data_IF_065734994211
#
_entry.id   IF_065734994211
#
_cell.length_a   1.000
_cell.length_b   1.000
_cell.length_c   1.000
_cell.angle_alpha   90.00
_cell.angle_beta   90.00
_cell.angle_gamma   90.00
#
_symmetry.space_group_name_H-M   'P 1'
#
loop_
_entity.id
_entity.type
_entity.pdbx_description
1 polymer ?
#
# COMPACT_ATOMS: atom_id res chain seq x y z
N UNK A 1 -21.99 -12.13 9.87
CA UNK A 1 -21.38 -13.43 9.97
C UNK A 1 -21.67 -14.10 8.46
N UNK A 2 -22.69 -14.37 8.23
CA UNK A 2 -22.44 -14.79 6.75
C UNK A 2 -22.64 -13.99 5.51
N UNK A 3 -22.65 -12.81 5.52
CA UNK A 3 -22.32 -11.81 4.36
C UNK A 3 -20.92 -11.87 4.39
N UNK A 4 -19.44 -11.99 5.87
CA UNK A 4 -18.18 -11.95 5.88
C UNK A 4 -17.89 -12.90 4.57
N UNK A 5 -18.37 -14.40 5.39
CA UNK A 5 -18.18 -15.29 4.65
C UNK A 5 -18.33 -15.44 3.15
N UNK A 6 -19.24 -15.22 2.75
CA UNK A 6 -19.93 -15.10 1.55
C UNK A 6 -18.83 -14.27 0.52
N UNK A 7 -18.34 -12.85 0.89
CA UNK A 7 -17.18 -12.07 0.80
C UNK A 7 -16.04 -12.74 0.68
N UNK A 8 -15.41 -13.35 1.32
CA UNK A 8 -13.96 -13.88 1.69
C UNK A 8 -14.57 -15.28 0.57
N UNK A 9 -15.52 -15.99 0.47
CA UNK A 9 -15.46 -16.89 -0.65
C UNK A 9 -15.24 -16.35 -2.48
N UNK A 10 -16.16 -15.43 -2.53
CA UNK A 10 -15.98 -14.42 -4.01
C UNK A 10 -14.35 -14.28 -4.32
N UNK A 11 -13.91 -13.98 -2.99
CA UNK A 11 -12.48 -13.24 -3.18
C UNK A 11 -11.72 -14.20 -3.31
N UNK A 12 -11.50 -15.82 -2.56
CA UNK A 12 -10.77 -16.77 -3.02
C UNK A 12 -11.04 -17.61 -4.47
N UNK A 13 -12.21 -17.93 -4.48
CA UNK A 13 -12.79 -18.11 -5.71
C UNK A 13 -12.36 -17.58 -7.26
N UNK A 14 -12.11 -16.35 -7.40
CA UNK A 14 -11.51 -15.38 -8.31
C UNK A 14 -9.98 -15.63 -8.48
N UNK A 15 -9.49 -16.55 -8.38
CA UNK A 15 -8.01 -17.05 -8.78
C UNK A 15 -7.27 -16.90 -10.05
N UNK A 16 -8.22 -15.88 -11.14
CA UNK A 16 -8.07 -15.36 -12.05
C UNK A 16 -7.51 -13.62 -12.32
N UNK A 17 -8.11 -13.08 -11.17
CA UNK A 17 -8.01 -12.01 -10.69
C UNK A 17 -6.55 -11.89 -9.52
N UNK A 18 -5.90 -11.52 -9.55
CA UNK A 18 -5.11 -11.05 -8.26
C UNK A 18 -5.73 -9.82 -7.53
N UNK A 19 -6.59 -9.69 -7.20
CA UNK A 19 -7.21 -9.06 -6.16
C UNK A 19 -6.69 -9.09 -4.58
N UNK A 20 -5.80 -8.60 -4.43
CA UNK A 20 -4.91 -8.51 -3.25
C UNK A 20 -5.51 -7.56 -2.03
N UNK A 21 -5.88 -8.32 -1.15
CA UNK A 21 -6.30 -7.21 0.27
C UNK A 21 -5.07 -6.74 1.11
N UNK A 22 -5.01 -4.95 0.91
CA UNK A 22 -3.91 -4.84 1.34
C UNK A 22 -3.78 -3.82 2.74
N UNK A 23 -3.28 -3.86 3.93
CA UNK A 23 -3.67 -2.75 5.14
C UNK A 23 -3.46 -1.30 4.69
N UNK A 24 -4.35 -0.37 4.68
CA UNK A 24 -4.26 0.86 4.28
C UNK A 24 -2.90 1.36 4.35
N UNK A 25 -2.78 1.81 5.76
CA UNK A 25 -1.86 2.29 6.66
C UNK A 25 0.01 1.70 6.03
N UNK A 26 0.23 0.10 5.96
CA UNK A 26 1.20 -0.17 5.19
C UNK A 26 1.44 0.15 4.05
N UNK A 27 0.33 0.46 3.20
CA UNK A 27 0.61 0.96 1.89
C UNK A 27 1.19 2.69 1.53
N UNK A 28 0.50 3.24 2.74
CA UNK A 28 0.98 4.42 2.78
C UNK A 28 2.37 4.34 2.70
N UNK A 29 2.77 3.83 4.17
CA UNK A 29 4.19 3.73 4.68
C UNK A 29 5.07 3.21 3.34
N UNK A 30 4.58 2.11 2.88
CA UNK A 30 5.47 1.23 1.31
C UNK A 30 5.80 2.41 0.41
N UNK A 31 4.51 3.27 0.00
CA UNK A 31 4.62 4.63 -0.87
C UNK A 31 6.08 5.06 -0.30
N UNK A 32 5.67 5.80 1.07
CA UNK A 32 6.55 6.97 1.39
C UNK A 32 8.02 6.83 1.40
N UNK A 33 8.16 5.45 1.78
CA UNK A 33 9.64 4.88 1.64
C UNK A 33 10.28 4.59 0.34
N UNK A 34 9.34 4.89 -0.98
CA UNK A 34 10.42 5.01 -1.77
C UNK A 34 11.13 5.62 -2.57
N UNK A 35 11.03 7.05 -1.79
CA UNK A 35 11.67 7.61 -2.28
C UNK A 35 13.24 7.82 -1.49
N UNK A 36 13.41 6.71 -1.03
CA UNK A 36 14.43 6.62 -0.09
C UNK A 36 14.94 5.11 -0.74
N UNK A 37 14.78 4.45 -2.21
CA UNK A 37 15.38 3.56 -2.64
C UNK A 37 15.80 3.82 -3.85
N UNK A 38 16.59 3.10 -4.81
CA UNK A 38 17.42 3.25 -5.39
C UNK A 38 16.88 3.47 -7.19
N UNK A 39 16.86 4.48 -7.81
CA UNK A 39 16.42 5.17 -9.05
C UNK A 39 16.18 4.46 -9.89
N UNK A 40 14.77 4.11 -10.20
CA UNK A 40 14.22 2.92 -11.32
C UNK A 40 13.34 1.52 -10.63
N UNK A 41 14.06 2.01 -9.28
CA UNK A 41 12.18 1.08 -7.96
C UNK A 41 11.14 1.15 -8.62
N UNK A 42 10.81 -0.65 -8.90
CA UNK A 42 9.44 -0.74 -9.16
C UNK A 42 8.42 -1.07 -7.90
N UNK A 43 7.61 -1.53 -7.82
CA UNK A 43 6.93 -2.23 -6.99
C UNK A 43 6.06 -3.63 -7.67
N UNK A 44 5.60 -4.56 -6.60
CA UNK A 44 5.29 -5.72 -6.85
C UNK A 44 4.18 -6.01 -5.83
N UNK A 45 3.21 -6.52 -5.99
CA UNK A 45 2.20 -6.85 -4.65
C UNK A 45 2.05 -8.22 -4.75
N UNK A 46 2.31 -8.89 -3.88
CA UNK A 46 1.88 -10.33 -3.61
C UNK A 46 2.00 -10.53 -2.09
N UNK A 47 1.98 -11.74 -1.34
CA UNK A 47 1.42 -11.73 0.05
C UNK A 47 1.16 -10.48 1.10
N UNK A 48 -0.12 -9.92 0.02
CA UNK A 48 -0.81 -9.27 0.62
C UNK A 48 0.26 -7.82 1.39
N UNK A 49 1.37 -7.78 0.75
CA UNK A 49 2.36 -6.64 0.70
C UNK A 49 2.68 -6.05 -0.58
N UNK A 50 3.52 -4.84 -0.41
CA UNK A 50 4.07 -4.04 -1.85
C UNK A 50 5.82 -4.53 -1.33
N UNK A 51 6.03 -5.35 -2.33
CA UNK A 51 7.74 -4.99 -2.27
C UNK A 51 8.56 -4.36 -3.39
N UNK A 52 9.60 -4.02 -2.56
CA UNK A 52 10.24 -3.33 -4.10
C UNK A 52 11.47 -4.10 -5.20
N UNK A 53 11.44 -3.81 -6.06
CA UNK A 53 11.50 -4.45 -7.29
C UNK A 53 12.85 -3.05 -7.43
N UNK A 54 14.13 -3.50 -7.07
CA UNK A 54 15.27 -3.07 -7.44
C UNK A 54 15.60 -2.80 -9.14
N UNK A 55 16.28 -1.49 -9.54
CA UNK A 55 16.48 -1.27 -11.04
C UNK A 55 17.17 -3.22 -11.30
N UNK A 56 17.09 -3.56 -12.64
CA UNK A 56 18.00 -4.96 -12.97
C UNK A 56 17.79 -4.90 -14.41
N UNK A 57 19.27 -5.32 -14.99
CA UNK A 57 18.93 -5.25 -16.70
C UNK A 57 18.29 -6.41 -17.08
N UNK A 58 17.42 -6.94 -16.11
CA UNK A 58 16.27 -8.12 -16.48
C UNK A 58 15.05 -8.02 -16.81
N UNK A 59 14.62 -6.72 -15.57
CA UNK A 59 13.46 -6.49 -14.62
C UNK A 59 11.98 -6.52 -15.63
N UNK A 60 12.06 -6.57 -16.93
CA UNK A 60 10.99 -6.92 -18.16
C UNK A 60 10.93 -8.28 -17.66
N UNK A 61 11.91 -8.85 -17.89
CA UNK A 61 11.76 -10.70 -18.03
C UNK A 61 11.54 -11.26 -16.50
N UNK A 62 11.81 -10.68 -15.66
CA UNK A 62 11.47 -11.04 -14.25
C UNK A 62 10.01 -10.81 -13.96
N UNK A 63 9.83 -9.66 -14.12
CA UNK A 63 8.14 -9.22 -13.98
C UNK A 63 6.86 -9.97 -15.15
N UNK A 64 7.37 -10.13 -15.56
CA UNK A 64 6.98 -11.41 -16.98
C UNK A 64 6.69 -12.65 -16.25
N UNK A 65 7.74 -13.04 -15.72
CA UNK A 65 7.89 -14.40 -15.27
C UNK A 65 7.15 -14.35 -13.96
N UNK A 66 7.21 -13.81 -12.81
CA UNK A 66 6.41 -12.79 -12.21
C UNK A 66 4.98 -13.25 -11.79
N UNK A 67 4.71 -12.60 -13.18
CA UNK A 67 3.19 -12.31 -13.90
C UNK A 67 2.64 -10.77 -13.35
N UNK A 68 3.52 -10.06 -12.91
CA UNK A 68 3.32 -8.90 -12.39
C UNK A 68 2.67 -7.84 -13.65
N UNK A 69 1.31 -8.02 -13.63
CA UNK A 69 0.93 -6.83 -14.50
C UNK A 69 0.93 -5.59 -14.17
N UNK A 70 -0.17 -5.16 -15.60
CA UNK A 70 -0.09 -3.13 -15.01
C UNK A 70 -1.64 -3.38 -14.08
N UNK A 71 -2.16 -4.55 -14.13
CA UNK A 71 -3.20 -4.89 -13.23
C UNK A 71 -2.90 -4.82 -11.62
N UNK A 72 -1.84 -4.84 -11.33
CA UNK A 72 -1.49 -5.00 -10.20
C UNK A 72 -1.34 -3.94 -9.04
N UNK A 73 -1.05 -2.96 -9.67
CA UNK A 73 -1.25 -1.94 -9.24
C UNK A 73 -2.53 -1.05 -9.36
N UNK A 74 -3.53 -1.89 -9.89
CA UNK A 74 -5.16 -1.15 -9.18
C UNK A 74 -5.27 -1.50 -7.89
N UNK A 75 -5.08 -2.54 -7.06
CA UNK A 75 -5.00 -3.13 -6.06
C UNK A 75 -4.46 -2.18 -4.84
N UNK A 76 -3.80 -0.98 -4.90
CA UNK A 76 -3.34 0.12 -4.37
C UNK A 76 -4.69 1.21 -3.88
N UNK A 77 -5.86 1.31 -5.03
CA UNK A 77 -6.58 2.12 -5.67
C UNK A 77 -7.97 2.01 -3.87
N UNK A 78 -7.91 0.82 -3.99
CA UNK A 78 -9.02 0.44 -2.12
C UNK A 78 -8.44 1.33 -1.10
N UNK A 79 -7.09 0.31 -0.82
CA UNK A 79 -6.68 0.35 0.26
C UNK A 79 -6.32 2.35 0.72
N UNK A 80 -5.43 2.85 -0.70
CA UNK A 80 -5.55 4.34 -0.53
C UNK A 80 -6.83 5.45 -0.09
N UNK A 81 -7.75 4.87 -0.53
CA UNK A 81 -9.27 5.41 -0.76
C UNK A 81 -9.49 5.01 0.85
N UNK A 82 -9.61 3.92 1.73
CA UNK A 82 -9.24 3.26 3.26
C UNK A 82 -8.62 4.16 4.25
N UNK A 83 -7.26 4.67 3.89
CA UNK A 83 -6.68 5.33 4.62
C UNK A 83 -7.21 6.51 4.43
N UNK A 84 -7.15 6.95 3.71
CA UNK A 84 -8.05 8.79 3.40
C UNK A 84 -8.82 8.76 4.65
N UNK A 85 -9.80 7.69 4.17
CA UNK A 85 -11.01 7.74 4.91
C UNK A 85 -10.72 7.55 6.78
N UNK A 86 -10.04 6.37 7.04
CA UNK A 86 -9.77 6.14 8.45
C UNK A 86 -8.79 7.11 9.08
N UNK A 87 -7.58 7.81 8.37
CA UNK A 87 -6.56 8.29 8.74
C UNK A 87 -6.91 9.47 7.89
N UNK A 88 -7.49 11.08 8.40
CA UNK A 88 -7.59 12.52 7.70
C UNK A 88 -6.53 13.00 7.74
N UNK A 89 -6.20 13.66 6.39
CA UNK A 89 -5.02 14.22 6.03
C UNK A 89 -4.59 15.31 6.87
N UNK A 90 -5.36 16.30 7.49
CA UNK A 90 -5.15 17.29 8.35
C UNK A 90 -4.65 16.20 9.52
N UNK A 91 -4.72 15.03 10.29
CA UNK A 91 -3.92 14.67 11.40
C UNK A 91 -3.00 14.16 10.83
N UNK A 92 -2.82 13.51 9.67
CA UNK A 92 -1.43 12.79 9.08
C UNK A 92 -0.74 13.32 8.00
N UNK A 93 -0.77 14.73 8.26
CA UNK A 93 -0.33 15.16 6.85
C UNK A 93 1.15 15.03 6.45
N UNK A 94 2.26 14.84 7.32
CA UNK A 94 3.60 14.31 7.12
C UNK A 94 3.72 12.87 6.32
N UNK A 95 2.88 12.16 6.57
CA UNK A 95 3.18 10.79 6.04
C UNK A 95 2.62 10.82 4.87
N UNK A 96 1.25 11.51 4.38
CA UNK A 96 0.94 11.64 3.40
C UNK A 96 1.79 12.67 2.20
N UNK A 97 2.47 14.01 2.97
CA UNK A 97 3.15 14.39 1.87
C UNK A 97 4.19 13.48 1.62
N UNK A 98 4.88 12.93 2.20
CA UNK A 98 5.92 11.65 1.60
C UNK A 98 5.70 10.44 1.09
N UNK A 99 4.25 10.30 1.06
CA UNK A 99 3.81 9.06 0.35
C UNK A 99 3.44 9.83 -0.89
N UNK A 100 3.02 11.15 -1.37
CA UNK A 100 2.93 11.82 -2.80
C UNK A 100 4.48 11.89 -3.32
N UNK A 101 5.33 12.16 -2.55
CA UNK A 101 6.83 12.20 -3.17
C UNK A 101 7.17 11.00 -3.64
N UNK A 102 6.71 9.54 -2.70
CA UNK A 102 7.27 8.03 -3.06
C UNK A 102 6.83 8.14 -4.39
N UNK A 103 5.17 7.69 -4.27
CA UNK A 103 4.33 7.73 -5.61
C UNK A 103 4.84 8.61 -6.47
N UNK A 104 5.27 9.87 -6.79
CA UNK A 104 5.97 10.76 -7.62
C UNK A 104 7.03 9.93 -8.29
N UNK A 105 8.32 9.70 -7.42
CA UNK A 105 9.05 8.69 -7.60
C UNK A 105 8.55 7.47 -8.63
N UNK A 106 7.77 6.25 -8.09
CA UNK A 106 7.53 5.74 -8.93
C UNK A 106 7.12 5.94 -10.00
N UNK A 107 5.93 6.80 -10.44
CA UNK A 107 5.93 7.52 -11.80
C UNK A 107 7.05 7.76 -12.61
N UNK A 108 7.98 8.55 -11.99
CA UNK A 108 8.76 8.72 -13.01
C UNK A 108 9.61 7.45 -13.83
N UNK A 109 9.56 6.35 -12.81
CA UNK A 109 9.84 5.22 -13.94
C UNK A 109 8.94 4.11 -14.68
N UNK A 110 7.95 4.81 -15.28
CA UNK A 110 6.91 4.84 -16.22
C UNK A 110 6.74 5.82 -16.98
N UNK A 111 6.66 5.03 -18.34
CA UNK A 111 6.73 6.15 -19.49
C UNK A 111 5.46 7.27 -19.75
N UNK A 112 6.28 8.36 -20.34
CA UNK A 112 4.73 9.61 -20.30
C UNK A 112 3.60 9.25 -20.31
N UNK A 113 3.11 8.47 -21.74
CA UNK A 113 2.07 8.52 -21.71
C UNK A 113 1.10 7.14 -21.39
N UNK A 114 1.88 6.37 -20.48
CA UNK A 114 1.68 5.01 -19.95
C UNK A 114 0.36 5.19 -19.09
N UNK A 115 -0.70 4.34 -19.41
CA UNK A 115 -1.70 4.28 -18.06
C UNK A 115 -1.34 4.21 -16.68
N UNK A 116 -0.24 3.72 -16.52
CA UNK A 116 0.63 3.94 -15.13
C UNK A 116 0.02 5.22 -14.86
N UNK A 117 0.65 5.94 -15.09
CA UNK A 117 1.04 7.53 -14.77
C UNK A 117 -0.31 8.15 -14.56
N UNK A 118 -1.37 7.52 -15.29
CA UNK A 118 -2.35 8.68 -15.37
C UNK A 118 -2.96 7.83 -13.81
N UNK A 119 -2.73 6.89 -13.84
CA UNK A 119 -3.34 6.03 -12.34
C UNK A 119 -2.87 6.62 -11.37
N UNK A 120 -1.28 6.61 -11.31
CA UNK A 120 -0.21 7.19 -10.25
C UNK A 120 -1.36 8.63 -9.99
N UNK A 121 -1.21 9.42 -10.44
CA UNK A 121 -1.40 10.67 -10.75
C UNK A 121 -2.74 11.06 -9.99
N UNK A 122 -3.67 10.22 -10.24
CA UNK A 122 -5.28 9.79 -9.55
C UNK A 122 -5.12 9.42 -8.05
N UNK A 123 -4.23 8.92 -8.17
CA UNK A 123 -3.71 8.17 -6.45
C UNK A 123 -3.27 9.86 -5.51
N UNK A 124 -2.36 10.36 -6.67
CA UNK A 124 -1.92 11.45 -5.49
C UNK A 124 -2.84 12.56 -5.39
N UNK A 125 -4.10 12.67 -6.60
CA UNK A 125 -5.27 13.49 -6.33
C UNK A 125 -6.31 13.04 -5.09
N UNK A 126 -6.46 11.73 -5.13
CA UNK A 126 -7.19 10.82 -4.37
C UNK A 126 -6.61 11.43 -2.66
N UNK A 127 -5.76 11.30 -2.68
CA UNK A 127 -4.27 11.55 -1.21
C UNK A 127 -4.97 13.04 -0.66
N UNK A 128 -4.62 14.03 -1.62
CA UNK A 128 -5.06 15.26 -1.49
C UNK A 128 -6.48 16.01 -1.20
N UNK A 129 -7.23 15.00 -1.91
CA UNK A 129 -8.84 15.50 -1.41
C UNK A 129 -9.36 15.50 -0.15
N UNK A 130 -9.72 16.48 0.21
CA UNK A 130 -10.08 16.58 1.58
C UNK A 130 -11.77 16.69 1.43
N UNK A 131 -12.06 15.94 0.24
CA UNK A 131 -13.73 15.82 0.18
C UNK A 131 -13.72 14.25 0.56
N UNK A 132 -13.89 13.71 2.33
CA UNK A 132 -14.09 12.61 2.53
C UNK A 132 -15.21 12.23 2.24
N UNK A 133 -16.06 12.86 2.01
CA UNK A 133 -17.76 12.36 2.10
C UNK A 133 -17.87 12.00 0.08
N UNK A 134 -17.53 12.08 -0.48
CA UNK A 134 -17.52 11.54 -1.78
C UNK A 134 -16.36 9.88 -2.03
N UNK A 135 -15.49 10.43 -0.92
CA UNK A 135 -14.46 8.90 -1.05
C UNK A 135 -15.34 7.78 -0.43
N UNK A 136 -16.14 8.43 0.93
CA UNK A 136 -17.02 7.41 1.30
C UNK A 136 -17.74 6.51 0.78
N UNK A 137 -18.64 7.05 -0.06
CA UNK A 137 -19.29 6.92 -1.33
C UNK A 137 -18.94 5.61 -2.77
N UNK A 138 -18.06 6.11 -2.41
CA UNK A 138 -16.73 5.07 -3.66
C UNK A 138 -16.27 4.07 -3.07
N UNK A 139 -15.72 3.77 -1.66
CA UNK A 139 -15.52 2.48 -1.24
C UNK A 139 -17.06 1.85 -1.08
N UNK A 140 -17.12 0.43 -2.11
CA UNK A 140 -17.88 -0.71 -1.84
C UNK A 140 -17.18 -1.16 -0.39
N UNK A 141 -18.05 -1.39 0.59
CA UNK A 141 -17.94 -1.61 1.82
C UNK A 141 -17.56 -3.41 1.85
N UNK A 142 -16.32 -3.53 1.87
CA UNK A 142 -15.63 -4.68 2.12
C UNK A 142 -15.30 -5.04 3.31
N UNK A 143 -15.81 -6.28 4.04
CA UNK A 143 -16.02 -5.98 5.38
C UNK A 143 -14.91 -6.84 5.78
N UNK A 144 -13.86 -7.13 5.06
CA UNK A 144 -12.68 -8.12 5.07
C UNK A 144 -11.69 -6.79 5.46
N UNK A 145 -11.48 -5.32 4.91
CA UNK A 145 -10.46 -4.29 5.11
C UNK A 145 -11.09 -3.88 5.70
N UNK A 146 -12.07 -3.82 6.38
CA UNK A 146 -12.55 -3.10 7.80
C UNK A 146 -11.86 -3.87 9.01
N UNK A 147 -12.13 -4.81 8.90
CA UNK A 147 -11.29 -5.92 9.64
C UNK A 147 -9.46 -5.12 10.21
N UNK A 148 -9.23 -5.36 9.26
CA UNK A 148 -7.94 -4.75 9.04
C UNK A 148 -7.26 -3.44 10.23
N UNK A 149 -8.95 -2.55 10.18
CA UNK A 149 -8.09 -0.97 10.47
C UNK A 149 -7.75 -1.03 12.45
N UNK A 150 -7.67 -2.00 12.78
CA UNK A 150 -7.35 -2.01 14.50
C UNK A 150 -6.00 -2.60 14.50
N UNK A 151 -5.04 -2.82 13.31
CA UNK A 151 -4.20 -3.55 13.57
C UNK A 151 -2.99 -2.93 13.79
N UNK A 152 -3.21 -1.72 13.54
CA UNK A 152 -1.81 -0.41 13.76
C UNK A 152 -2.77 0.35 15.54
N UNK A 153 -2.05 0.14 16.45
CA UNK A 153 -2.49 0.76 17.60
C UNK A 153 -2.36 2.67 17.11
N UNK A 154 -2.54 3.33 17.90
CA UNK A 154 -2.56 4.83 17.91
C UNK A 154 -1.22 5.01 18.08
N UNK A 155 -0.61 4.21 19.34
CA UNK A 155 0.90 4.29 19.42
C UNK A 155 2.03 4.07 18.73
N UNK A 156 1.53 3.18 17.91
CA UNK A 156 2.63 2.50 17.09
C UNK A 156 2.44 3.48 15.91
N UNK A 157 1.71 4.14 15.05
CA UNK A 157 1.70 4.87 14.16
C UNK A 157 2.16 5.70 14.68
N UNK A 158 2.25 7.00 15.70
CA UNK A 158 2.72 7.58 16.47
C UNK A 158 4.32 7.48 16.04
N UNK A 159 4.64 6.16 16.59
CA UNK A 159 6.46 6.06 16.32
C UNK A 159 6.65 5.51 15.20
N UNK A 160 5.77 5.01 14.35
CA UNK A 160 6.37 4.81 12.59
C UNK A 160 6.68 6.25 12.30
N UNK A 161 5.58 7.36 12.44
CA UNK A 161 5.72 8.41 11.75
C UNK A 161 6.78 9.27 12.05
N UNK A 162 7.07 8.68 13.81
CA UNK A 162 8.51 9.48 14.20
C UNK A 162 9.98 8.71 13.71
N UNK A 163 9.69 7.65 13.32
CA UNK A 163 10.77 7.24 12.44
C UNK A 163 11.00 7.46 11.05
N UNK A 164 9.77 7.73 10.12
CA UNK A 164 9.94 8.44 9.18
C UNK A 164 10.09 9.86 9.36
N UNK A 165 10.11 10.28 9.92
CA UNK A 165 10.62 12.62 10.28
C UNK A 165 12.12 12.43 10.71
N UNK A 166 12.89 10.91 11.29
CA UNK A 166 13.83 10.91 11.34
C UNK A 166 14.70 10.74 10.32
N UNK A 167 14.11 9.29 9.53
CA UNK A 167 14.55 9.32 7.93
C UNK A 167 14.63 10.40 7.14
N UNK A 168 13.57 11.50 7.22
CA UNK A 168 13.64 12.44 6.30
C UNK A 168 14.82 13.92 6.42
N UNK A 169 14.66 13.17 8.27
CA UNK A 169 15.90 14.49 8.28
C UNK A 169 17.41 14.07 8.18
N UNK A 170 17.51 12.86 8.07
CA UNK A 170 18.79 12.33 7.70
C UNK A 170 19.70 12.11 8.39
N UNK A 171 18.86 11.86 9.85
CA UNK A 171 20.11 11.57 10.90
C UNK A 171 20.05 10.23 11.44
N UNK A 172 21.38 9.48 10.85
CA UNK A 172 21.39 7.70 11.33
C UNK A 172 20.29 7.18 10.25
N UNK A 173 20.01 7.61 8.80
CA UNK A 173 18.96 7.41 8.30
C UNK A 173 18.68 5.69 7.91
N UNK A 174 19.71 5.26 7.73
CA UNK A 174 19.57 3.80 7.35
C UNK A 174 19.05 2.82 8.68
N UNK A 175 19.52 2.91 9.89
CA UNK A 175 19.23 2.50 10.88
C UNK A 175 17.51 2.58 11.34
N UNK A 176 17.23 4.31 10.85
CA UNK A 176 15.63 4.30 11.25
C UNK A 176 15.13 3.88 10.12
N UNK A 177 15.32 3.39 8.70
CA UNK A 177 15.21 2.99 8.06
C UNK A 177 14.52 1.48 8.24
N UNK A 178 15.60 0.75 8.29
CA UNK A 178 15.33 -0.55 8.58
C UNK A 178 14.74 -0.78 9.48
N UNK A 179 14.63 0.20 10.97
CA UNK A 179 13.87 -0.01 12.01
C UNK A 179 11.99 0.16 11.21
N UNK A 180 12.02 1.00 10.67
CA UNK A 180 10.44 0.99 9.93
C UNK A 180 10.24 0.27 9.04
N UNK A 181 11.28 -0.37 8.28
CA UNK A 181 10.73 -1.87 7.55
C UNK A 181 10.59 -3.07 8.18
N UNK A 182 11.45 -3.26 9.43
CA UNK A 182 11.16 -4.22 10.15
C UNK A 182 9.51 -3.95 10.49
N UNK A 183 9.39 -3.12 10.96
CA UNK A 183 7.87 -2.82 11.77
C UNK A 183 6.79 -3.13 11.08
N UNK A 184 6.91 -2.42 9.67
CA UNK A 184 5.55 -2.48 8.23
C UNK A 184 6.10 -3.94 7.63
N UNK A 185 6.98 -4.80 7.82
CA UNK A 185 7.23 -6.21 7.37
C UNK A 185 6.60 -7.38 8.43
N UNK A 186 6.52 -6.86 9.70
CA UNK A 186 6.06 -7.49 10.56
C UNK A 186 4.65 -7.32 10.74
N UNK A 187 4.05 -5.81 10.17
CA UNK A 187 2.51 -5.96 9.95
C UNK A 187 2.16 -6.74 8.88
N UNK A 188 2.57 -6.88 7.78
CA UNK A 188 2.30 -7.41 6.32
C UNK A 188 2.16 -8.89 6.57
N UNK A 189 3.01 -9.65 7.58
CA UNK A 189 3.21 -11.13 7.99
C UNK A 189 1.97 -11.35 8.46
N UNK A 190 1.64 -10.60 9.53
CA UNK A 190 0.52 -10.66 10.08
C UNK A 190 -0.74 -10.52 9.60
N UNK A 191 -0.90 -9.93 8.66
CA UNK A 191 -2.14 -9.49 7.73
C UNK A 191 -2.12 -10.99 7.13
N UNK A 192 -0.97 -10.78 6.17
CA UNK A 192 -1.06 -12.54 5.37
C UNK A 192 -1.28 -13.60 6.12
N UNK A 193 -1.00 -14.07 7.72
CA UNK A 193 -1.36 -15.21 8.29
C UNK A 193 -2.73 -14.67 8.55
N UNK A 194 -3.15 -13.43 9.12
CA UNK A 194 -4.28 -13.33 9.20
C UNK A 194 -5.59 -13.91 8.18
N UNK A 195 -5.44 -13.06 7.21
CA UNK A 195 -5.92 -13.47 5.91
C UNK A 195 -6.03 -14.98 5.69
N UNK A 196 -4.89 -15.85 5.37
CA UNK A 196 -4.80 -17.13 5.23
C UNK A 196 -5.81 -17.89 6.08
N UNK A 197 -5.64 -17.42 7.66
CA UNK A 197 -6.43 -18.62 8.28
C UNK A 197 -7.57 -18.32 8.39
N UNK A 198 -8.21 -17.08 8.12
CA UNK A 198 -9.88 -17.15 7.90
C UNK A 198 -10.29 -17.31 6.28
N UNK A 199 -9.32 -17.97 5.02
CA UNK A 199 -9.16 -18.51 4.21
C UNK A 199 -9.65 -20.23 4.54
N UNK A 200 -8.78 -20.40 5.31
CA UNK A 200 -8.59 -22.09 5.50
C UNK A 200 -9.70 -22.98 6.73
N UNK A 201 -10.54 -21.58 7.62
CA UNK A 201 -10.74 -22.24 8.32
C UNK A 201 -12.73 -22.45 7.79
N UNK A 202 -12.66 -22.26 6.64
CA UNK A 202 -13.79 -22.33 5.38
C UNK A 202 -13.93 -23.81 4.45
#
# INVERSE_FOLDING_TARGET
MQSFQTYIESFVKDKKEKNFILEPLTVIFRLSMLQYKDKGTKISIRDNSIHYQPPSYGQGIIRMMDGDTREDLHNLYHPILKCVEWYPYESYQFIYDECIKGIGILNSNYETHSTIKHTLNHYIDVIRSKDTTNISRCVEINPVIDSLKEIWTHSEIQSAISLLKLIHEDINRDIYLDSLELIIHNKERFINEYLHRISTEY
#
